data_IF_640799506940
#
_entry.id   IF_640799506940
#
_cell.length_a   1.000
_cell.length_b   1.000
_cell.length_c   1.000
_cell.angle_alpha   90.00
_cell.angle_beta   90.00
_cell.angle_gamma   90.00
#
_symmetry.space_group_name_H-M   'P 1'
#
loop_
_entity.id
_entity.type
_entity.pdbx_description
1 polymer ?
#
# COMPACT_ATOMS: atom_id res chain seq x y z
N UNK A 1 2.86 -16.35 -0.98
CA UNK A 1 3.15 -15.41 -2.35
C UNK A 1 4.20 -14.60 -1.93
N UNK A 2 4.24 -13.56 -0.45
CA UNK A 2 4.80 -12.72 0.40
C UNK A 2 5.71 -13.01 1.41
N UNK A 3 6.40 -14.73 1.27
CA UNK A 3 7.14 -15.35 2.37
C UNK A 3 8.31 -13.96 2.69
N UNK A 4 8.79 -13.85 2.05
CA UNK A 4 10.20 -12.55 2.02
C UNK A 4 9.67 -11.54 2.53
N UNK A 5 8.89 -11.05 2.79
CA UNK A 5 8.53 -8.94 3.32
C UNK A 5 8.14 -9.26 4.25
N UNK A 6 8.60 -7.96 4.96
CA UNK A 6 7.96 -7.71 6.20
C UNK A 6 6.54 -7.93 6.38
N UNK A 7 6.13 -8.23 7.65
CA UNK A 7 4.90 -8.36 7.62
C UNK A 7 3.98 -6.97 7.99
N UNK A 8 4.31 -5.88 7.73
CA UNK A 8 4.51 -4.65 6.98
C UNK A 8 4.09 -5.00 5.75
N UNK A 9 4.98 -4.93 5.01
CA UNK A 9 5.09 -5.23 3.57
C UNK A 9 3.84 -5.98 2.94
N UNK A 10 3.76 -7.49 3.57
CA UNK A 10 2.45 -8.05 3.00
C UNK A 10 1.08 -7.02 3.44
N UNK A 11 1.03 -6.24 4.64
CA UNK A 11 -0.03 -5.84 5.06
C UNK A 11 -0.63 -5.16 3.98
N UNK A 12 0.48 -4.14 3.68
CA UNK A 12 0.51 -3.10 2.32
C UNK A 12 0.21 -3.42 0.89
N UNK A 13 0.46 -5.09 0.90
CA UNK A 13 0.12 -5.34 -0.38
C UNK A 13 -1.67 -5.89 -0.45
N UNK A 14 -2.05 -6.14 0.18
CA UNK A 14 -3.66 -6.43 0.99
C UNK A 14 -4.48 -5.53 0.72
N UNK A 15 -4.01 -4.56 1.64
CA UNK A 15 -4.30 -3.04 1.03
C UNK A 15 -4.40 -2.53 -0.07
N UNK A 16 -3.30 -2.18 -0.43
CA UNK A 16 -3.29 -2.36 -2.45
C UNK A 16 -4.33 -3.04 -3.27
N UNK A 17 -4.52 -4.44 -2.88
CA UNK A 17 -5.41 -4.98 -3.38
C UNK A 17 -7.00 -5.05 -2.95
N UNK A 18 -7.19 -4.56 -1.78
CA UNK A 18 -8.49 -3.90 -1.38
C UNK A 18 -9.15 -2.54 -2.66
N UNK A 19 -8.09 -1.94 -2.19
CA UNK A 19 -8.46 -0.84 -3.15
C UNK A 19 -8.23 -0.96 -4.84
N UNK A 20 -7.49 -1.75 -5.10
CA UNK A 20 -7.68 -2.34 -7.03
C UNK A 20 -9.48 -2.89 -7.32
N UNK A 21 -9.73 -3.72 -6.11
CA UNK A 21 -11.27 -3.82 -6.29
C UNK A 21 -11.94 -3.28 -6.10
N UNK A 22 -11.82 -2.01 -5.08
CA UNK A 22 -12.64 -1.15 -5.19
C UNK A 22 -12.99 -0.13 -6.42
N UNK A 23 -11.76 0.21 -6.98
CA UNK A 23 -12.25 0.63 -8.53
C UNK A 23 -12.48 -0.13 -9.50
N UNK A 24 -12.56 -1.44 -9.48
CA UNK A 24 -13.11 -2.75 -10.44
C UNK A 24 -11.90 -2.42 -10.98
N UNK A 25 -10.38 -2.70 -10.76
CA UNK A 25 -9.90 -2.50 -11.88
C UNK A 25 -8.76 -4.47 -11.47
N UNK A 26 -8.51 -4.91 -12.80
CA UNK A 26 -8.25 -6.03 -12.98
C UNK A 26 -7.15 -6.60 -12.44
N UNK A 27 -6.08 -5.45 -12.27
CA UNK A 27 -4.75 -5.71 -11.82
C UNK A 27 -3.90 -4.75 -10.87
N UNK A 28 -3.73 -5.15 -10.12
CA UNK A 28 -2.73 -3.95 -9.33
C UNK A 28 -1.41 -3.38 -9.71
N UNK A 29 -2.02 -2.29 -10.29
CA UNK A 29 -1.33 -0.98 -10.44
C UNK A 29 0.18 -0.38 -9.32
N UNK A 30 0.30 0.37 -9.98
CA UNK A 30 1.53 1.10 -8.63
C UNK A 30 0.60 2.25 -8.13
N UNK A 31 -0.49 2.74 -8.24
CA UNK A 31 -1.66 4.00 -7.88
C UNK A 31 -2.25 2.82 -6.68
N UNK A 32 -2.14 1.93 -6.85
CA UNK A 32 -2.87 1.03 -5.17
C UNK A 32 -2.17 0.91 -4.80
N UNK A 33 -0.42 0.40 -5.14
CA UNK A 33 0.62 0.54 -3.82
C UNK A 33 0.38 1.50 -3.21
N UNK A 34 0.62 2.98 -3.64
CA UNK A 34 0.42 3.39 -3.31
C UNK A 34 -0.63 4.26 -2.14
N UNK A 35 -1.80 3.91 -2.56
CA UNK A 35 -2.61 3.55 -1.93
C UNK A 35 -2.98 3.01 -0.07
N UNK A 36 -2.26 1.62 -0.60
CA UNK A 36 -1.93 0.77 0.48
C UNK A 36 -0.43 1.37 1.24
N UNK A 37 0.12 2.06 0.65
CA UNK A 37 1.29 2.53 1.59
C UNK A 37 1.03 3.79 2.52
N UNK A 38 -0.05 4.46 1.85
CA UNK A 38 -0.93 5.95 2.58
C UNK A 38 -2.21 5.12 3.82
N UNK A 39 -2.26 3.88 3.32
CA UNK A 39 -3.26 3.57 4.32
C UNK A 39 -2.84 2.54 5.28
N UNK A 40 -1.59 2.08 5.37
CA UNK A 40 -0.97 1.46 6.52
C UNK A 40 -0.32 2.58 7.04
N UNK A 41 -0.52 3.95 6.89
CA UNK A 41 0.25 5.18 7.67
C UNK A 41 1.27 4.89 8.81
N UNK A 42 2.26 3.66 8.97
CA UNK A 42 3.13 3.35 9.71
C UNK A 42 4.19 3.39 9.23
N UNK A 43 5.17 3.00 10.08
CA UNK A 43 6.56 2.89 9.33
C UNK A 43 7.35 3.70 8.33
N UNK A 44 8.69 3.43 7.76
CA UNK A 44 9.54 4.48 7.09
C UNK A 44 8.56 5.01 5.93
N UNK A 45 7.75 4.40 5.00
CA UNK A 45 7.05 4.92 3.66
C UNK A 45 6.20 5.58 4.40
N UNK A 46 5.43 5.37 5.46
CA UNK A 46 4.04 6.41 5.83
C UNK A 46 5.06 7.81 6.52
N UNK A 47 6.31 7.55 6.66
CA UNK A 47 7.27 9.19 7.55
C UNK A 47 7.33 9.65 6.22
N UNK A 48 8.23 8.83 4.90
CA UNK A 48 8.34 9.78 4.11
C UNK A 48 7.29 10.42 3.01
N UNK A 49 6.03 9.98 3.53
CA UNK A 49 4.68 10.53 3.02
C UNK A 49 4.20 11.55 3.45
N UNK A 50 4.30 11.27 4.65
CA UNK A 50 3.81 12.62 5.36
C UNK A 50 4.67 14.16 4.64
N UNK A 51 6.31 13.32 5.13
CA UNK A 51 7.44 14.62 4.62
C UNK A 51 6.93 14.94 3.26
N UNK A 52 6.02 14.26 2.71
CA UNK A 52 5.99 14.84 1.01
C UNK A 52 4.25 15.93 0.95
N UNK A 53 3.48 15.34 2.07
CA UNK A 53 2.40 16.06 2.44
C UNK A 53 1.42 15.39 1.84
N UNK A 54 1.12 14.24 1.76
CA UNK A 54 0.78 12.93 1.41
C UNK A 54 0.19 12.59 2.39
N UNK A 55 -1.14 12.33 2.89
CA UNK A 55 -1.35 11.67 4.12
C UNK A 55 -3.16 10.80 3.95
#
# INVERSE_FOLDING_TARGET
MFDRFTDRAKKVMNLARQEAQRFNHEYLGTEHILLGLVQEGSGVAANVLRNMTID
#
